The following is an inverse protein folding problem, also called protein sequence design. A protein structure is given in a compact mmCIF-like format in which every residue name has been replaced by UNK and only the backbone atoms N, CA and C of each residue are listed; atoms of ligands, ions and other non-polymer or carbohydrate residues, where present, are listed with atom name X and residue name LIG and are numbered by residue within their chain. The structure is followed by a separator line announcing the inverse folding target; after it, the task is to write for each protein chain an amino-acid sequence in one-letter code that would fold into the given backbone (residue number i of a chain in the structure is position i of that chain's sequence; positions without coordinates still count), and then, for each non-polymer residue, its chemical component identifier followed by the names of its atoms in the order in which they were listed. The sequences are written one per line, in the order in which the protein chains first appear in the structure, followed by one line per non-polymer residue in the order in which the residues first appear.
data_IF_065637625034
#
_entry.id   IF_065637625034
#
_cell.length_a   1.000
_cell.length_b   1.000
_cell.length_c   1.000
_cell.angle_alpha   90.00
_cell.angle_beta   90.00
_cell.angle_gamma   90.00
#
_symmetry.space_group_name_H-M   'P 1'
#
loop_
_entity.id
_entity.type
_entity.pdbx_description
1 polymer ?
#
# COMPACT_ATOMS: atom_id res chain seq x y z
N UNK A 1 -36.09 12.03 -69.20
CA UNK A 1 -35.89 10.83 -68.56
C UNK A 1 -34.67 10.45 -68.24
N UNK A 2 -33.48 11.14 -68.82
CA UNK A 2 -32.09 10.50 -68.24
C UNK A 2 -31.61 11.12 -67.21
N UNK A 3 -32.05 12.45 -66.36
CA UNK A 3 -31.86 13.15 -65.65
C UNK A 3 -32.25 12.81 -63.80
N UNK A 4 -33.49 11.93 -64.87
CA UNK A 4 -34.17 11.11 -63.53
C UNK A 4 -33.78 9.85 -62.74
N UNK A 5 -33.17 9.49 -63.78
CA UNK A 5 -32.57 7.57 -63.54
C UNK A 5 -31.09 7.77 -62.71
N UNK A 6 -30.36 9.55 -63.56
CA UNK A 6 -29.07 9.08 -62.47
C UNK A 6 -29.80 9.89 -60.78
N UNK A 7 -30.42 9.95 -60.48
CA UNK A 7 -30.92 10.83 -59.18
C UNK A 7 -31.42 9.20 -58.14
N UNK A 8 -32.26 9.06 -58.79
CA UNK A 8 -32.71 7.47 -58.71
C UNK A 8 -31.51 6.39 -58.44
N UNK A 9 -30.84 6.61 -59.38
CA UNK A 9 -29.43 5.58 -58.83
C UNK A 9 -28.44 6.32 -57.76
N UNK A 10 -28.33 7.22 -57.38
CA UNK A 10 -27.36 8.00 -56.90
C UNK A 10 -28.15 7.89 -55.27
N UNK A 11 -29.40 8.26 -54.98
CA UNK A 11 -30.32 7.61 -53.70
C UNK A 11 -30.36 6.06 -53.74
N UNK A 12 -30.68 5.27 -54.78
CA UNK A 12 -30.37 4.04 -54.30
C UNK A 12 -29.44 3.26 -53.96
N UNK A 13 -27.96 3.83 -53.91
CA UNK A 13 -26.84 3.86 -53.55
C UNK A 13 -26.09 4.33 -52.29
N UNK A 14 -27.11 5.55 -52.28
CA UNK A 14 -26.75 6.14 -50.90
C UNK A 14 -27.94 5.21 -50.04
N UNK A 15 -28.83 4.87 -50.37
CA UNK A 15 -29.26 3.69 -49.22
C UNK A 15 -29.42 2.35 -49.15
N UNK A 16 -28.23 1.92 -50.26
CA UNK A 16 -27.42 0.25 -49.67
C UNK A 16 -26.07 0.98 -49.15
N UNK A 17 -25.72 1.93 -49.08
CA UNK A 17 -24.38 2.83 -48.11
C UNK A 17 -25.17 2.79 -47.14
N UNK A 18 -26.07 3.15 -46.63
CA UNK A 18 -26.70 3.56 -45.47
C UNK A 18 -27.65 2.20 -44.86
N UNK A 19 -27.54 1.31 -45.60
CA UNK A 19 -27.42 -0.05 -45.03
C UNK A 19 -26.54 -0.93 -44.86
N UNK A 20 -25.74 -0.87 -45.40
CA UNK A 20 -24.23 -1.18 -45.17
C UNK A 20 -23.53 -0.85 -44.11
N UNK A 21 -24.30 -0.05 -43.72
CA UNK A 21 -23.21 1.03 -42.12
C UNK A 21 -24.45 0.73 -41.28
N UNK A 22 -25.64 -0.04 -41.46
CA UNK A 22 -26.22 -1.03 -40.31
C UNK A 22 -25.98 -2.67 -40.64
N UNK A 23 -24.92 -3.11 -40.84
CA UNK A 23 -24.60 -4.48 -40.63
C UNK A 23 -24.55 -3.90 -39.11
N UNK A 24 -25.27 -5.14 -38.39
CA UNK A 24 -25.61 -5.22 -37.38
C UNK A 24 -24.04 -5.43 -36.42
N UNK A 25 -23.67 -4.32 -35.60
CA UNK A 25 -22.67 -4.35 -34.97
C UNK A 25 -22.90 -5.51 -33.33
N UNK A 26 -22.91 -6.81 -33.53
CA UNK A 26 -23.48 -7.60 -32.90
C UNK A 26 -23.42 -7.03 -31.12
N UNK A 27 -23.94 -7.14 -30.62
CA UNK A 27 -23.78 -6.55 -29.25
C UNK A 27 -22.30 -7.76 -28.55
N UNK A 28 -21.46 -6.89 -27.88
CA UNK A 28 -20.24 -7.81 -27.35
C UNK A 28 -20.81 -8.24 -25.77
N UNK A 29 -21.64 -7.66 -25.63
CA UNK A 29 -22.14 -8.12 -24.13
C UNK A 29 -23.85 -8.76 -24.61
N UNK A 30 -23.86 -9.73 -25.12
CA UNK A 30 -25.06 -10.66 -25.41
C UNK A 30 -25.79 -10.90 -24.29
N UNK A 31 -25.40 -10.95 -22.93
CA UNK A 31 -26.16 -11.60 -21.72
C UNK A 31 -26.64 -10.30 -20.70
N UNK A 32 -26.28 -9.40 -21.49
CA UNK A 32 -26.60 -8.25 -20.56
C UNK A 32 -26.36 -8.01 -19.30
N UNK A 33 -24.85 -8.31 -18.89
CA UNK A 33 -24.30 -8.14 -17.66
C UNK A 33 -24.49 -7.06 -17.18
N UNK A 34 -24.61 -6.58 -15.96
CA UNK A 34 -24.65 -5.50 -15.61
C UNK A 34 -23.77 -4.55 -15.11
N UNK A 35 -22.63 -5.25 -15.75
CA UNK A 35 -20.97 -4.14 -15.61
C UNK A 35 -20.58 -3.68 -16.94
N UNK A 36 -21.75 -3.79 -18.02
CA UNK A 36 -20.95 -3.74 -19.34
C UNK A 36 -22.39 -3.10 -20.39
N UNK A 37 -21.63 -1.87 -20.88
CA UNK A 37 -22.62 -2.29 -21.90
C UNK A 37 -22.85 -2.77 -22.86
N UNK A 38 -24.00 -2.58 -23.94
CA UNK A 38 -23.92 -3.38 -25.50
C UNK A 38 -23.07 -3.54 -26.29
N UNK A 39 -22.16 -2.01 -26.19
CA UNK A 39 -20.67 -2.20 -26.90
C UNK A 39 -19.93 -3.01 -26.29
N UNK A 40 -20.07 -3.02 -25.17
CA UNK A 40 -18.62 -4.16 -24.04
C UNK A 40 -18.33 -2.93 -23.48
N UNK A 41 -18.66 -1.68 -23.31
CA UNK A 41 -17.65 -0.41 -22.27
C UNK A 41 -18.23 -0.78 -20.65
N UNK A 42 -16.65 -0.90 -19.76
CA UNK A 42 -17.60 -0.85 -18.30
C UNK A 42 -18.62 0.51 -18.27
N UNK A 43 -19.80 -0.18 -17.62
CA UNK A 43 -20.59 1.24 -17.37
C UNK A 43 -20.18 1.94 -15.92
N UNK A 44 -19.81 0.99 -15.20
CA UNK A 44 -18.96 1.82 -13.80
C UNK A 44 -17.80 1.81 -13.80
N UNK A 45 -16.62 2.89 -14.01
CA UNK A 45 -15.14 2.99 -13.84
C UNK A 45 -15.08 2.55 -12.47
N UNK A 46 -13.95 1.82 -11.89
CA UNK A 46 -13.34 1.57 -10.79
C UNK A 46 -12.88 2.51 -10.38
N UNK A 47 -12.86 2.78 -9.23
CA UNK A 47 -12.41 3.98 -8.28
C UNK A 47 -10.91 3.82 -8.42
N UNK A 48 -9.95 3.55 -8.92
CA UNK A 48 -8.46 3.59 -8.25
C UNK A 48 -8.21 3.72 -7.08
N UNK A 49 -6.78 2.90 -6.31
CA UNK A 49 -6.29 3.32 -5.92
C UNK A 49 -5.32 4.58 -5.97
N UNK A 50 -4.77 5.62 -5.56
CA UNK A 50 -3.85 6.64 -5.56
C UNK A 50 -3.10 6.47 -4.89
N UNK A 51 -1.62 7.15 -5.27
CA UNK A 51 -0.65 8.54 -4.59
C UNK A 51 -0.66 9.50 -4.84
N UNK A 52 -0.06 10.16 -3.53
CA UNK A 52 -0.09 11.58 -3.45
C UNK A 52 1.39 12.01 -3.02
N UNK A 53 2.41 12.15 -3.56
CA UNK A 53 3.27 12.96 -3.07
C UNK A 53 3.60 14.16 -2.69
N UNK A 54 2.37 14.60 -2.74
CA UNK A 54 2.29 16.38 -2.73
C UNK A 54 2.03 16.72 -0.77
N UNK A 55 2.89 15.90 -0.08
CA UNK A 55 2.95 16.12 1.70
C UNK A 55 3.88 17.21 1.95
N UNK A 56 3.39 17.83 3.17
CA UNK A 56 4.10 18.11 4.33
C UNK A 56 4.29 17.20 5.08
N UNK A 57 5.75 16.83 5.19
CA UNK A 57 6.03 16.20 6.79
C UNK A 57 7.09 16.48 7.89
N UNK A 58 6.03 15.73 9.45
CA UNK A 58 6.37 16.20 10.22
C UNK A 58 7.48 15.19 11.03
N UNK A 59 8.45 15.19 11.60
CA UNK A 59 9.19 14.04 11.91
C UNK A 59 9.01 14.30 13.38
N UNK A 60 8.91 13.16 13.99
CA UNK A 60 8.33 13.28 15.93
C UNK A 60 9.56 11.97 15.42
N UNK A 61 10.42 12.22 17.12
CA UNK A 61 11.47 11.55 17.28
C UNK A 61 11.38 10.98 19.47
N UNK A 62 11.38 9.99 19.08
CA UNK A 62 11.10 9.57 20.45
C UNK A 62 12.43 9.33 21.24
N UNK A 63 12.45 10.41 22.31
CA UNK A 63 14.29 10.09 23.14
C UNK A 63 13.85 9.25 24.28
N UNK A 64 13.15 8.40 25.21
CA UNK A 64 13.09 7.52 25.93
C UNK A 64 14.11 6.67 26.37
N UNK A 65 14.36 6.22 27.36
CA UNK A 65 15.04 5.20 28.40
C UNK A 65 15.63 3.85 26.94
N UNK A 66 14.39 3.39 26.46
CA UNK A 66 15.07 2.23 25.40
C UNK A 66 15.68 2.71 24.42
N UNK A 67 15.16 3.92 23.56
CA UNK A 67 15.81 4.08 21.78
C UNK A 67 17.37 4.49 22.70
N UNK A 68 18.23 4.43 23.96
CA UNK A 68 19.42 5.22 24.19
C UNK A 68 20.59 4.23 23.66
N UNK A 69 20.37 3.35 23.35
CA UNK A 69 20.68 2.07 22.60
C UNK A 69 21.07 2.39 20.94
N UNK A 70 20.25 2.68 20.45
CA UNK A 70 20.08 3.49 19.11
C UNK A 70 20.60 4.89 19.31
N UNK A 71 20.47 5.58 20.10
CA UNK A 71 21.33 7.02 20.05
C UNK A 71 22.77 7.02 20.31
N UNK A 72 22.88 6.17 21.01
CA UNK A 72 24.64 6.28 21.77
C UNK A 72 25.69 6.91 21.42
N UNK A 73 26.00 7.76 22.38
CA UNK A 73 26.63 8.88 21.81
C UNK A 73 28.12 8.54 21.42
N UNK A 74 28.55 9.21 19.71
CA UNK A 74 29.90 8.96 19.52
C UNK A 74 29.90 8.03 18.82
N UNK A 75 28.87 6.87 18.85
CA UNK A 75 28.67 4.92 18.46
C UNK A 75 28.09 5.32 17.19
N UNK A 76 28.31 4.75 15.74
CA UNK A 76 27.36 4.81 14.76
C UNK A 76 26.28 3.08 15.02
N UNK A 77 25.16 3.45 14.76
CA UNK A 77 24.19 2.67 14.49
C UNK A 77 23.69 2.69 13.07
N UNK A 78 23.07 1.54 12.54
CA UNK A 78 22.15 1.10 11.86
C UNK A 78 21.27 2.11 11.43
N UNK A 79 20.45 2.09 13.07
CA UNK A 79 19.29 3.28 12.98
C UNK A 79 19.79 4.70 12.77
N UNK A 80 21.01 5.48 13.40
CA UNK A 80 21.17 6.81 13.08
C UNK A 80 21.74 7.08 11.41
N UNK A 81 22.39 6.20 10.76
CA UNK A 81 22.54 6.13 9.20
C UNK A 81 21.14 6.26 8.90
N UNK A 82 19.98 5.53 8.87
CA UNK A 82 18.82 5.88 8.04
C UNK A 82 17.67 6.77 8.73
N UNK A 83 18.00 7.11 9.89
CA UNK A 83 17.21 8.39 10.41
C UNK A 83 18.01 9.68 9.62
N UNK A 84 19.03 9.58 9.49
CA UNK A 84 19.99 10.88 8.80
C UNK A 84 19.16 10.61 7.51
N UNK A 85 19.48 9.59 6.21
CA UNK A 85 19.46 9.56 4.95
C UNK A 85 18.28 9.99 4.79
N UNK A 86 16.66 9.28 5.49
CA UNK A 86 15.78 9.46 5.52
C UNK A 86 15.23 10.26 5.45
N UNK A 87 15.59 11.67 6.76
CA UNK A 87 15.19 13.11 6.86
C UNK A 87 16.03 13.78 5.97
N UNK A 88 17.28 14.01 5.64
CA UNK A 88 17.96 14.28 4.10
C UNK A 88 17.33 14.10 3.37
N UNK A 89 16.61 13.39 2.81
CA UNK A 89 15.84 12.98 1.39
C UNK A 89 14.31 13.93 1.50
N UNK A 90 13.66 13.89 2.65
CA UNK A 90 12.15 14.33 3.01
C UNK A 90 13.11 16.24 3.19
N UNK A 91 13.93 16.66 3.28
CA UNK A 91 14.44 17.75 3.67
C UNK A 91 13.98 18.79 3.38
N UNK A 92 13.29 19.26 1.77
CA UNK A 92 12.66 20.01 0.78
C UNK A 92 11.11 19.99 1.60
N UNK A 93 10.58 18.86 1.80
CA UNK A 93 9.01 19.18 2.39
C UNK A 93 9.05 18.91 3.74
N UNK A 94 10.05 18.70 4.50
CA UNK A 94 10.19 18.93 6.11
C UNK A 94 10.65 20.70 6.51
N UNK A 95 9.78 21.13 7.95
CA UNK A 95 10.17 21.97 8.14
C UNK A 95 11.30 22.23 9.76
N UNK A 96 10.70 21.23 10.82
CA UNK A 96 11.43 20.71 12.01
C UNK A 96 11.23 19.50 12.22
N UNK A 97 11.95 18.54 12.90
CA UNK A 97 12.11 17.80 13.90
C UNK A 97 11.58 18.01 15.11
N UNK A 98 10.36 17.35 15.71
CA UNK A 98 9.88 17.26 16.70
C UNK A 98 10.70 16.30 17.85
N UNK A 99 11.32 16.77 18.74
CA UNK A 99 11.50 15.51 19.90
C UNK A 99 10.39 15.35 20.62
N UNK A 100 10.01 14.68 21.37
CA UNK A 100 9.01 13.98 22.24
C UNK A 100 9.47 13.82 23.54
N UNK A 101 8.92 14.42 24.47
CA UNK A 101 9.59 13.68 25.53
C UNK A 101 8.74 12.83 25.98
N UNK A 102 9.11 12.53 27.20
CA UNK A 102 8.97 11.42 28.11
C UNK A 102 7.12 11.90 28.71
N UNK A 103 6.88 12.79 28.79
CA UNK A 103 5.32 13.13 28.98
C UNK A 103 4.46 13.40 27.97
N UNK A 104 4.56 12.83 27.00
CA UNK A 104 4.23 13.01 25.77
C UNK A 104 4.23 14.59 25.18
N UNK A 105 4.77 15.34 25.46
CA UNK A 105 4.54 16.81 24.90
C UNK A 105 6.23 16.83 23.88
N UNK A 106 5.71 18.19 23.44
CA UNK A 106 6.77 18.57 22.17
C UNK A 106 8.34 19.28 22.93
N UNK A 107 9.25 18.39 23.17
CA UNK A 107 10.11 18.93 24.32
C UNK A 107 11.28 20.02 23.91
N UNK A 108 10.78 20.59 22.12
CA UNK A 108 11.82 21.55 21.48
C UNK A 108 11.79 21.17 20.13
N UNK A 109 11.76 21.90 19.33
CA UNK A 109 11.63 22.29 17.68
C UNK A 109 13.15 22.04 17.49
N UNK A 110 14.11 20.98 16.33
CA UNK A 110 15.22 21.56 16.39
C UNK A 110 15.06 21.20 14.44
N UNK A 111 15.90 22.34 14.30
CA UNK A 111 16.11 22.09 12.64
C UNK A 111 17.06 21.09 12.03
N UNK A 112 16.85 20.04 10.85
CA UNK A 112 17.47 18.93 11.03
C UNK A 112 18.83 19.16 11.09
N UNK A 113 19.54 20.34 10.46
CA UNK A 113 21.03 20.21 10.87
C UNK A 113 21.30 19.72 12.21
N UNK A 114 20.53 20.99 13.33
CA UNK A 114 20.41 20.79 14.86
C UNK A 114 20.61 19.27 15.50
N UNK A 115 19.17 18.70 14.83
CA UNK A 115 19.08 17.11 14.90
C UNK A 115 19.77 16.42 14.33
N UNK A 116 20.66 16.50 13.90
CA UNK A 116 21.48 15.37 13.20
C UNK A 116 22.56 15.40 13.99
N UNK A 117 23.68 16.62 14.13
CA UNK A 117 24.39 16.37 14.96
C UNK A 117 24.02 16.58 16.64
N UNK A 118 22.80 16.87 17.21
CA UNK A 118 22.68 16.31 18.36
C UNK A 118 22.51 14.80 18.51
N UNK A 119 22.05 14.15 17.25
CA UNK A 119 21.75 12.37 17.32
C UNK A 119 23.64 11.92 17.41
N UNK A 120 24.63 12.35 16.79
CA UNK A 120 25.61 11.94 16.55
C UNK A 120 26.53 12.45 17.47
N UNK A 121 26.47 13.25 18.70
CA UNK A 121 26.85 13.76 19.71
C UNK A 121 27.00 13.22 21.03
N UNK A 122 25.10 12.60 20.84
CA UNK A 122 24.64 12.06 22.24
C UNK A 122 24.19 13.51 22.87
N UNK A 123 23.50 13.96 22.34
CA UNK A 123 22.96 15.84 22.92
C UNK A 123 21.42 15.23 23.23
N UNK A 124 21.04 14.20 22.99
CA UNK A 124 19.29 13.80 22.86
C UNK A 124 19.57 13.34 24.26
N UNK A 125 18.98 13.87 25.41
CA UNK A 125 18.31 13.04 26.22
C UNK A 125 17.17 11.95 26.42
N UNK A 126 17.93 10.44 26.15
CA UNK A 126 17.46 9.37 26.16
C UNK A 126 16.61 9.17 27.90
N UNK A 127 16.72 9.34 29.00
CA UNK A 127 16.60 8.86 29.98
C UNK A 127 14.98 8.92 30.59
N UNK A 128 13.95 8.48 30.54
CA UNK A 128 12.89 8.33 31.30
C UNK A 128 11.84 7.84 30.41
N UNK A 129 10.84 7.41 30.91
CA UNK A 129 9.59 6.57 30.40
C UNK A 129 8.77 7.29 29.32
N UNK A 130 8.47 6.18 28.60
CA UNK A 130 7.50 6.87 27.37
C UNK A 130 6.05 6.57 27.36
N UNK A 131 5.27 7.74 27.09
CA UNK A 131 3.70 7.95 27.09
C UNK A 131 3.50 8.13 25.59
N UNK A 132 3.38 6.88 24.60
CA UNK A 132 2.95 6.63 23.58
C UNK A 132 1.89 7.01 23.05
N UNK A 133 0.83 6.39 23.96
CA UNK A 133 -0.54 7.45 24.01
C UNK A 133 -0.54 8.85 23.74
N UNK A 134 -0.12 9.49 24.90
CA UNK A 134 0.29 11.31 24.76
C UNK A 134 0.98 11.61 23.73
N UNK A 135 1.62 11.05 22.85
CA UNK A 135 2.74 11.47 22.26
C UNK A 135 1.73 11.40 20.52
N UNK A 136 0.81 10.09 20.37
CA UNK A 136 0.01 9.51 19.49
C UNK A 136 -0.76 10.87 19.45
N UNK A 137 -2.05 10.93 20.98
CA UNK A 137 -2.81 12.48 20.76
C UNK A 137 -2.01 13.45 20.57
N UNK A 138 -0.90 13.72 20.65
CA UNK A 138 -0.57 15.38 20.26
C UNK A 138 0.01 15.26 18.90
N UNK A 139 0.79 14.40 18.26
CA UNK A 139 0.98 14.31 16.52
C UNK A 139 -0.52 14.17 16.04
N UNK A 140 -1.50 13.28 16.37
CA UNK A 140 -2.76 13.79 15.48
C UNK A 140 -3.48 14.41 15.65
N UNK A 141 -3.75 15.69 16.96
CA UNK A 141 -3.86 17.02 17.00
C UNK A 141 -3.95 18.18 16.16
N UNK A 142 -2.63 17.66 15.84
CA UNK A 142 -1.27 18.76 14.83
C UNK A 142 -1.54 18.43 13.34
N UNK A 143 -2.13 17.35 13.18
CA UNK A 143 -1.56 17.20 11.44
C UNK A 143 -3.12 17.89 11.01
N UNK A 144 -2.86 18.53 9.83
CA UNK A 144 -3.52 19.65 8.88
C UNK A 144 -3.94 18.27 7.88
N UNK A 145 -4.91 19.36 6.80
CA UNK A 145 -4.59 18.87 5.23
C UNK A 145 -3.44 18.46 4.93
N UNK A 146 -3.11 17.55 3.75
CA UNK A 146 -1.84 17.50 3.03
C UNK A 146 -0.70 17.36 4.10
N UNK A 147 -0.80 17.17 5.71
CA UNK A 147 0.24 16.40 6.53
C UNK A 147 0.27 15.34 7.01
N UNK A 148 1.69 14.70 6.87
CA UNK A 148 2.06 13.85 7.32
C UNK A 148 2.96 13.69 8.35
N UNK A 149 2.53 12.50 9.59
CA UNK A 149 3.66 12.61 10.49
C UNK A 149 4.39 11.10 10.33
N UNK A 150 5.77 10.98 10.56
CA UNK A 150 6.54 10.37 10.30
C UNK A 150 6.87 10.36 12.09
N UNK A 151 6.69 9.15 13.21
CA UNK A 151 7.61 9.22 14.60
C UNK A 151 8.10 7.57 14.17
N UNK A 152 9.35 8.42 14.95
CA UNK A 152 10.84 7.41 14.65
C UNK A 152 10.84 6.69 16.04
N UNK A 153 10.57 5.72 17.08
CA UNK A 153 10.17 4.63 17.80
C UNK A 153 10.65 3.38 17.82
N UNK A 154 11.43 2.88 18.93
CA UNK A 154 11.17 1.73 18.97
C UNK A 154 9.92 1.00 19.69
N UNK A 155 8.36 1.66 20.06
CA UNK A 155 7.35 1.64 20.22
C UNK A 155 7.34 0.85 21.89
N UNK A 156 8.18 0.96 22.23
CA UNK A 156 8.29 0.56 23.89
C UNK A 156 7.31 1.55 24.62
N UNK A 157 5.86 1.19 25.06
CA UNK A 157 5.18 2.00 26.48
C UNK A 157 5.83 1.55 27.64
N UNK A 158 6.63 2.05 28.45
CA UNK A 158 7.05 1.61 29.56
C UNK A 158 6.47 2.60 30.49
N UNK A 159 5.63 2.75 31.30
CA UNK A 159 5.39 3.35 32.38
C UNK A 159 6.25 2.81 33.63
N UNK A 160 6.88 4.14 34.26
CA UNK A 160 7.75 3.79 35.92
C UNK A 160 6.75 3.12 36.83
N UNK A 161 7.59 2.15 37.43
CA UNK A 161 7.46 1.74 38.73
C UNK A 161 6.01 1.31 39.05
N UNK A 162 5.46 0.39 38.05
CA UNK A 162 3.99 -0.51 38.14
C UNK A 162 4.45 -1.41 38.40
N UNK A 163 3.28 -2.23 39.54
CA UNK A 163 3.50 -3.31 40.36
C UNK A 163 2.20 -4.18 39.16
N UNK A 164 1.68 -4.06 38.17
CA UNK A 164 0.64 -4.92 37.28
C UNK A 164 1.07 -4.59 36.06
N UNK A 165 1.90 -4.92 35.14
CA UNK A 165 1.80 -4.83 33.77
C UNK A 165 1.31 -5.25 32.39
N UNK A 166 0.16 -5.85 32.52
CA UNK A 166 -0.69 -6.46 32.25
C UNK A 166 -1.85 -5.12 32.03
N UNK A 167 -2.45 -5.02 32.74
CA UNK A 167 -3.09 -3.82 33.58
C UNK A 167 -3.31 -2.63 32.74
N UNK A 168 -2.13 -2.49 32.34
CA UNK A 168 -1.48 -1.09 32.17
C UNK A 168 -1.33 -1.18 30.54
N UNK A 169 -1.14 -2.56 30.03
CA UNK A 169 -1.29 -2.69 28.61
C UNK A 169 -2.50 -2.71 27.61
N UNK A 170 -3.36 -3.19 28.72
CA UNK A 170 -5.04 -3.26 28.01
C UNK A 170 -5.16 -1.53 28.27
N UNK A 171 -4.95 -0.94 29.35
CA UNK A 171 -5.55 0.45 29.37
C UNK A 171 -4.85 1.32 28.19
N UNK A 172 -3.44 0.76 27.84
CA UNK A 172 -2.89 1.24 27.22
C UNK A 172 -3.49 1.14 25.45
N UNK A 173 -3.71 -0.40 25.47
CA UNK A 173 -4.58 -0.60 24.02
C UNK A 173 -5.94 0.13 23.68
N UNK A 174 -7.08 0.70 25.37
CA UNK A 174 -7.76 1.04 25.42
C UNK A 174 -7.69 2.92 24.71
N UNK A 175 -6.88 3.60 25.31
CA UNK A 175 -6.36 5.05 25.31
C UNK A 175 -6.13 4.76 22.97
N UNK A 176 -5.51 4.28 23.05
CA UNK A 176 -4.70 3.94 21.42
C UNK A 176 -6.02 4.22 20.86
N UNK A 177 -7.36 3.10 21.07
CA UNK A 177 -8.48 3.07 20.33
C UNK A 177 -9.06 3.91 20.24
N UNK A 178 -9.16 5.02 21.41
CA UNK A 178 -9.76 6.72 21.27
C UNK A 178 -9.24 7.51 20.13
N UNK A 179 -7.80 7.28 20.79
CA UNK A 179 -7.19 8.16 20.04
C UNK A 179 -7.71 8.01 18.14
N UNK A 180 -7.09 6.77 17.66
CA UNK A 180 -7.14 6.09 16.74
C UNK A 180 -8.69 6.32 16.00
N UNK A 181 -9.80 6.49 16.89
CA UNK A 181 -11.21 6.66 16.74
C UNK A 181 -11.47 7.71 16.26
N UNK A 182 -10.87 8.57 16.93
CA UNK A 182 -11.50 10.14 16.72
C UNK A 182 -10.70 10.39 15.30
N UNK A 183 -9.53 10.14 14.99
CA UNK A 183 -8.85 10.89 14.24
C UNK A 183 -9.45 10.27 12.86
N UNK A 184 -9.89 8.88 12.94
CA UNK A 184 -9.93 8.31 11.21
C UNK A 184 -8.68 8.56 10.70
N UNK A 185 -7.68 8.55 11.11
CA UNK A 185 -6.48 8.88 9.88
C UNK A 185 -6.08 7.35 9.71
N UNK A 186 -5.50 7.40 8.62
CA UNK A 186 -4.55 5.98 7.50
C UNK A 186 -3.18 5.95 8.94
N UNK A 187 -2.91 4.79 9.22
CA UNK A 187 -1.81 4.29 9.68
C UNK A 187 -0.58 3.77 8.80
N UNK A 188 1.00 3.95 8.72
CA UNK A 188 1.32 2.90 8.19
C UNK A 188 2.60 2.56 9.18
N UNK A 189 2.79 0.85 9.65
CA UNK A 189 4.05 0.90 10.67
C UNK A 189 4.91 0.29 9.48
N UNK A 190 6.42 0.86 9.53
CA UNK A 190 7.54 0.16 8.53
C UNK A 190 8.47 -0.13 9.66
N UNK A 191 8.87 -1.44 9.57
CA UNK A 191 9.89 -1.92 10.28
C UNK A 191 11.05 -2.04 10.15
N UNK A 192 11.93 -1.86 10.67
CA UNK A 192 13.49 -1.86 10.16
C UNK A 192 14.19 -2.49 11.54
N UNK A 193 15.60 -2.97 11.80
CA UNK A 193 16.53 -3.45 12.34
C UNK A 193 17.84 -2.38 12.09
N UNK A 194 18.21 -2.43 13.38
CA UNK A 194 20.03 -1.98 13.80
C UNK A 194 20.50 -2.76 14.90
N UNK A 195 21.78 -2.10 15.06
CA UNK A 195 22.19 -2.61 16.21
C UNK A 195 22.24 -1.82 17.16
N UNK A 196 22.13 -2.73 18.76
CA UNK A 196 21.58 -2.09 19.75
C UNK A 196 22.88 -1.29 20.43
N UNK A 197 23.52 -0.35 20.98
CA UNK A 197 24.67 -0.66 21.93
C UNK A 197 24.58 -0.29 23.57
N UNK A 198 25.54 -1.28 23.97
CA UNK A 198 25.03 -0.60 25.65
C UNK A 198 26.13 0.37 26.22
N UNK A 199 25.74 0.90 27.61
CA UNK A 199 26.60 2.12 27.95
C UNK A 199 28.06 1.87 27.60
N UNK A 200 28.80 0.50 27.89
CA UNK A 200 30.07 0.69 27.69
C UNK A 200 30.70 0.64 25.87
N UNK A 201 29.73 0.80 25.26
CA UNK A 201 30.26 0.83 23.97
C UNK A 201 30.20 -0.83 22.86
N UNK A 202 29.29 -1.69 24.21
CA UNK A 202 29.22 -3.28 23.31
C UNK A 202 28.09 -3.00 22.47
N UNK A 203 28.21 -4.01 21.51
CA UNK A 203 26.67 -4.33 20.26
C UNK A 203 26.33 -5.58 21.47
N UNK A 204 24.84 -5.16 22.01
CA UNK A 204 24.08 -5.90 22.86
C UNK A 204 23.76 -7.20 21.72
N UNK A 205 22.84 -6.80 20.68
CA UNK A 205 22.39 -7.16 19.21
C UNK A 205 22.45 -6.47 18.39
N UNK A 206 22.86 -6.79 16.94
CA UNK A 206 22.39 -6.30 15.87
C UNK A 206 21.64 -6.46 15.30
N UNK A 207 20.25 -6.72 15.81
CA UNK A 207 18.56 -7.38 14.93
C UNK A 207 17.60 -5.98 16.16
N UNK A 208 17.91 -5.28 16.60
CA UNK A 208 16.75 -4.33 17.62
C UNK A 208 15.94 -4.06 16.78
N UNK A 209 14.75 -3.86 16.58
CA UNK A 209 13.89 -3.50 16.26
C UNK A 209 13.34 -2.15 16.09
N UNK A 210 13.07 -1.04 15.82
CA UNK A 210 12.82 -0.06 15.16
C UNK A 210 11.86 0.27 14.57
N UNK A 211 10.95 1.51 14.56
CA UNK A 211 9.93 1.48 13.61
C UNK A 211 9.92 3.11 13.29
N UNK A 212 9.16 3.58 11.95
CA UNK A 212 8.37 4.15 11.54
C UNK A 212 6.95 4.36 11.18
N UNK A 213 6.13 4.77 12.28
CA UNK A 213 4.86 5.20 12.26
C UNK A 213 4.46 6.58 11.38
N UNK A 214 3.64 5.98 10.19
CA UNK A 214 3.21 6.39 9.40
C UNK A 214 1.62 7.57 9.62
N UNK A 215 1.35 8.85 9.79
CA UNK A 215 0.16 8.89 10.25
C UNK A 215 -0.09 10.34 8.84
N UNK A 216 -1.25 9.99 8.61
CA UNK A 216 -2.10 11.19 7.98
C UNK A 216 -3.24 10.76 6.80
N UNK A 217 -3.62 11.37 5.78
CA UNK A 217 -4.49 11.14 4.45
C UNK A 217 -3.85 10.13 3.67
N UNK A 218 -4.78 8.53 3.27
CA UNK A 218 -3.84 7.13 2.80
C UNK A 218 -2.92 7.57 1.84
N UNK A 219 -3.21 7.86 0.45
CA UNK A 219 -2.51 8.35 -0.17
C UNK A 219 -1.44 8.90 -0.46
N UNK A 220 -1.09 9.98 0.44
CA UNK A 220 -0.13 10.78 1.30
C UNK A 220 0.75 10.09 1.89
N UNK A 221 0.32 9.02 3.09
CA UNK A 221 0.56 8.20 4.00
C UNK A 221 1.78 6.92 2.93
N UNK A 222 0.97 6.45 2.08
CA UNK A 222 1.32 5.71 0.98
C UNK A 222 2.67 6.16 0.10
N UNK A 223 2.94 6.79 -0.17
CA UNK A 223 3.96 7.59 -0.89
C UNK A 223 5.13 8.15 0.05
N UNK A 224 4.56 8.69 1.15
CA UNK A 224 5.83 8.40 2.16
C UNK A 224 6.36 6.90 2.61
N UNK A 225 5.60 5.82 2.85
CA UNK A 225 5.69 4.52 3.75
C UNK A 225 6.98 3.98 2.20
N UNK A 226 6.46 4.25 0.93
CA UNK A 226 7.25 4.04 -0.41
C UNK A 226 8.70 4.28 -0.33
N UNK A 227 9.00 5.83 -0.27
CA UNK A 227 10.12 6.30 -0.02
C UNK A 227 11.02 5.60 1.01
N UNK A 228 10.17 5.16 2.74
CA UNK A 228 10.74 5.38 3.55
C UNK A 228 11.39 3.54 3.29
N UNK A 229 10.38 2.99 2.96
CA UNK A 229 10.78 1.31 2.58
C UNK A 229 11.58 1.17 1.63
N UNK A 230 11.59 1.79 0.31
CA UNK A 230 12.61 1.76 -0.53
C UNK A 230 14.51 1.85 0.33
N UNK A 231 14.48 3.04 0.76
CA UNK A 231 15.87 3.53 1.45
C UNK A 231 16.14 2.52 2.30
N UNK A 232 15.07 1.58 3.32
CA UNK A 232 15.72 0.78 4.44
C UNK A 232 15.93 -0.34 3.27
N UNK A 233 15.25 -0.85 2.59
CA UNK A 233 15.33 -2.06 1.47
C UNK A 233 16.67 -2.01 0.90
N UNK A 234 17.01 -0.60 0.24
CA UNK A 234 18.26 -0.47 -0.21
C UNK A 234 19.45 -0.32 0.67
N UNK A 235 19.41 -0.18 2.12
CA UNK A 235 20.37 -0.18 3.00
C UNK A 235 20.65 -1.97 3.77
N UNK A 236 19.54 -2.89 3.05
CA UNK A 236 19.04 -4.23 3.88
C UNK A 236 18.55 -4.21 5.24
N UNK A 237 17.98 -3.49 5.42
CA UNK A 237 17.22 -3.31 6.82
C UNK A 237 16.38 -2.96 6.98
N UNK A 238 15.23 -3.29 6.19
CA UNK A 238 14.08 -3.20 5.64
C UNK A 238 13.20 -4.28 6.35
N UNK A 239 12.52 -4.36 7.19
CA UNK A 239 11.53 -5.91 7.55
C UNK A 239 10.53 -6.20 6.75
N UNK A 240 9.52 -5.43 6.94
CA UNK A 240 8.06 -5.02 6.31
C UNK A 240 7.01 -4.25 7.28
N UNK A 241 6.05 -3.78 6.67
CA UNK A 241 5.00 -2.81 6.62
C UNK A 241 3.66 -3.53 6.71
N UNK A 242 3.17 -3.02 7.74
CA UNK A 242 1.99 -3.01 8.95
C UNK A 242 0.86 -1.57 7.80
N UNK A 243 -0.73 -1.81 7.41
CA UNK A 243 -1.11 -0.60 7.11
C UNK A 243 -2.61 -0.87 7.80
N UNK A 244 -3.04 -0.25 8.55
CA UNK A 244 -4.03 0.02 9.11
C UNK A 244 -4.98 1.38 8.72
N UNK A 245 -6.16 1.44 8.74
CA UNK A 245 -7.12 2.37 8.65
C UNK A 245 -7.25 2.51 6.82
N UNK A 246 -6.90 1.60 6.04
CA UNK A 246 -7.02 2.02 4.91
C UNK A 246 -7.99 1.57 4.06
N UNK A 247 -8.61 2.45 3.15
CA UNK A 247 -9.70 2.05 2.20
C UNK A 247 -9.23 2.07 0.66
N UNK A 248 -9.24 0.75 0.07
CA UNK A 248 -7.91 0.50 -0.65
C UNK A 248 -9.04 0.55 -1.89
N UNK A 249 -9.03 1.32 -2.82
CA UNK A 249 -9.51 1.20 -3.88
C UNK A 249 -9.07 0.48 -5.24
N UNK A 250 -9.63 -0.11 -5.79
CA UNK A 250 -9.58 -0.83 -7.56
C UNK A 250 -7.92 -1.16 -7.32
N UNK A 251 -7.52 -2.19 -8.07
CA UNK A 251 -5.95 -2.06 -8.64
C UNK A 251 -6.33 -1.83 -9.76
N UNK A 252 -5.21 -0.67 -9.95
CA UNK A 252 -5.15 0.00 -11.13
C UNK A 252 -4.64 -1.34 -12.10
N UNK A 253 -5.26 -1.51 -13.31
CA UNK A 253 -4.96 -2.02 -14.53
C UNK A 253 -4.66 -2.09 -15.86
N UNK A 254 -3.55 -2.68 -16.37
CA UNK A 254 -3.49 -2.76 -17.66
C UNK A 254 -3.40 -4.35 -18.84
N UNK A 255 -3.47 -4.17 -19.94
CA UNK A 255 -3.37 -5.70 -20.51
C UNK A 255 -2.40 -5.37 -21.45
N UNK A 256 -1.32 -6.48 -21.94
CA UNK A 256 -0.76 -7.15 -22.84
C UNK A 256 -1.92 -7.25 -24.27
N UNK A 257 -1.02 -7.24 -25.27
CA UNK A 257 -1.50 -7.98 -26.44
C UNK A 257 -1.94 -9.65 -25.71
N UNK A 258 -3.34 -9.55 -26.45
CA UNK A 258 -3.90 -11.01 -26.20
C UNK A 258 -3.69 -11.60 -27.29
N UNK A 259 -3.95 -12.78 -26.82
CA UNK A 259 -3.61 -14.26 -27.83
C UNK A 259 -4.77 -15.05 -27.89
N UNK A 260 -5.06 -14.97 -29.63
CA UNK A 260 -6.55 -15.42 -30.11
C UNK A 260 -8.14 -14.73 -29.83
N UNK A 261 -7.73 -13.52 -29.22
CA UNK A 261 -8.93 -12.48 -28.87
C UNK A 261 -8.46 -10.89 -29.18
N UNK A 262 -9.22 -10.01 -30.12
CA UNK A 262 -8.82 -8.76 -30.16
C UNK A 262 -9.24 -8.14 -29.08
N UNK A 263 -8.43 -6.84 -28.50
CA UNK A 263 -9.24 -6.41 -27.30
C UNK A 263 -9.82 -4.51 -27.39
N UNK A 264 -10.98 -4.65 -27.29
CA UNK A 264 -11.85 -3.11 -27.48
C UNK A 264 -10.79 -2.03 -26.70
N UNK A 265 -10.34 -1.20 -27.78
CA UNK A 265 -9.38 0.07 -27.30
C UNK A 265 -10.29 0.90 -26.16
N UNK A 266 -9.25 0.44 -24.70
CA UNK A 266 -9.16 1.73 -23.62
C UNK A 266 -10.58 0.34 -22.89
N UNK A 267 -11.29 -0.93 -22.96
CA UNK A 267 -12.43 -1.62 -22.42
C UNK A 267 -11.35 -2.36 -22.11
N UNK A 268 -11.62 -3.16 -20.87
CA UNK A 268 -10.85 -4.21 -20.15
C UNK A 268 -12.31 -5.33 -20.81
N UNK A 269 -12.34 -5.78 -22.36
CA UNK A 269 -13.56 -6.39 -23.19
C UNK A 269 -12.41 -6.69 -24.40
N UNK A 270 -12.52 -8.11 -24.67
CA UNK A 270 -12.18 -8.70 -25.67
C UNK A 270 -13.21 -9.75 -26.46
N UNK A 271 -12.61 -9.68 -27.59
CA UNK A 271 -13.80 -10.12 -28.76
C UNK A 271 -12.80 -11.70 -29.98
N UNK A 272 -14.23 -11.81 -30.38
CA UNK A 272 -13.53 -13.28 -31.71
C UNK A 272 -12.99 -14.09 -30.92
N UNK A 273 -13.33 -14.59 -29.30
CA UNK A 273 -13.51 -15.76 -29.05
C UNK A 273 -13.53 -17.17 -29.88
N UNK A 274 -13.46 -17.96 -29.81
CA UNK A 274 -13.37 -19.31 -30.93
C UNK A 274 -13.32 -19.12 -32.21
N UNK A 275 -13.27 -17.97 -33.17
CA UNK A 275 -12.81 -17.99 -34.27
C UNK A 275 -11.71 -19.25 -35.18
N UNK A 276 -10.67 -19.39 -34.45
CA UNK A 276 -9.49 -20.38 -34.40
C UNK A 276 -9.16 -21.04 -33.61
N UNK A 277 -9.60 -21.18 -32.51
CA UNK A 277 -9.08 -22.09 -31.29
C UNK A 277 -10.18 -21.48 -29.82
N UNK A 278 -10.23 -22.44 -29.53
CA UNK A 278 -11.21 -22.26 -28.27
C UNK A 278 -10.83 -22.17 -26.93
N UNK A 279 -9.53 -22.01 -27.16
CA UNK A 279 -9.12 -20.63 -25.83
C UNK A 279 -8.27 -19.39 -26.06
N UNK A 280 -8.22 -18.53 -25.22
CA UNK A 280 -7.53 -17.18 -25.16
C UNK A 280 -6.63 -16.77 -23.98
N UNK A 281 -5.59 -16.28 -23.73
CA UNK A 281 -5.07 -15.58 -22.93
C UNK A 281 -4.46 -14.52 -23.15
N UNK A 282 -4.96 -13.60 -21.83
CA UNK A 282 -4.99 -12.35 -21.39
C UNK A 282 -3.81 -12.20 -20.91
N UNK A 283 -2.96 -11.49 -20.90
CA UNK A 283 -2.02 -10.89 -19.77
C UNK A 283 -2.63 -9.57 -18.92
N UNK A 284 -3.16 -9.61 -17.49
CA UNK A 284 -3.39 -8.99 -17.37
C UNK A 284 -1.89 -7.99 -16.23
N UNK A 285 -1.71 -6.93 -16.29
CA UNK A 285 -0.74 -6.29 -15.62
C UNK A 285 -1.58 -5.28 -14.68
N UNK A 286 -1.34 -5.93 -13.40
CA UNK A 286 -1.63 -4.95 -11.95
C UNK A 286 -0.73 -3.87 -11.51
N UNK A 287 -0.91 -2.74 -10.87
CA UNK A 287 0.15 -1.60 -10.53
C UNK A 287 0.02 -1.60 -9.30
N UNK A 288 0.75 -2.19 -8.33
CA UNK A 288 1.05 -2.40 -7.17
C UNK A 288 1.24 -1.35 -6.17
N UNK A 289 1.88 0.12 -6.33
CA UNK A 289 2.54 0.82 -5.86
C UNK A 289 2.27 1.77 -4.80
N UNK A 290 0.61 1.72 -4.92
CA UNK A 290 -0.42 2.11 -3.91
C UNK A 290 -0.84 1.39 -2.87
N UNK A 291 -0.64 -0.10 -3.08
CA UNK A 291 -1.16 -1.15 -2.14
C UNK A 291 -0.29 -1.99 -1.10
N UNK A 292 -0.29 -2.42 -0.16
CA UNK A 292 0.99 -2.97 0.69
C UNK A 292 1.79 -3.53 0.10
N UNK A 293 2.74 -3.06 0.50
CA UNK A 293 4.12 -3.36 0.20
C UNK A 293 4.14 -5.19 0.04
N UNK A 294 3.27 -5.72 0.96
CA UNK A 294 4.29 -7.33 0.95
C UNK A 294 3.41 -7.75 -0.61
N UNK A 295 2.05 -6.90 -1.28
CA UNK A 295 1.57 -7.58 -2.06
C UNK A 295 2.62 -7.47 -3.46
N UNK A 296 4.00 -7.08 -3.42
CA UNK A 296 5.06 -7.04 -4.38
C UNK A 296 5.37 -8.57 -4.21
N UNK A 297 5.38 -9.24 -3.18
CA UNK A 297 5.48 -10.56 -3.60
C UNK A 297 5.01 -11.85 -3.83
N UNK A 298 5.11 -12.47 -5.29
CA UNK A 298 4.67 -13.18 -6.08
C UNK A 298 3.93 -14.12 -5.02
N UNK A 299 4.37 -14.97 -4.10
CA UNK A 299 3.81 -15.75 -3.84
C UNK A 299 2.56 -15.58 -2.51
N UNK A 300 2.82 -14.07 -2.10
CA UNK A 300 1.94 -13.99 -1.38
C UNK A 300 0.40 -13.28 -2.43
N UNK A 301 1.06 -13.01 -3.26
CA UNK A 301 0.08 -11.95 -4.60
C UNK A 301 -0.61 -13.84 -5.31
N UNK A 302 -0.01 -14.42 -5.51
CA UNK A 302 -1.03 -15.54 -5.93
C UNK A 302 -1.66 -16.17 -5.12
N UNK A 303 -1.50 -16.23 -3.59
CA UNK A 303 -2.68 -16.85 -2.94
C UNK A 303 -3.44 -15.83 -2.40
N UNK A 304 -3.97 -14.43 -2.94
CA UNK A 304 -4.79 -13.67 -2.60
C UNK A 304 -5.27 -12.68 -4.05
N UNK A 305 -4.88 -13.42 -5.09
CA UNK A 305 -5.74 -12.60 -6.35
C UNK A 305 -6.76 -13.95 -6.35
N UNK A 306 -7.50 -13.10 -6.58
CA UNK A 306 -8.91 -14.10 -7.22
C UNK A 306 -9.31 -13.82 -8.29
N UNK A 307 -9.46 -14.94 -9.59
CA UNK A 307 -10.18 -14.64 -10.97
C UNK A 307 -11.07 -15.66 -11.16
N UNK A 308 -12.50 -15.44 -10.78
CA UNK A 308 -13.53 -16.44 -11.39
C UNK A 308 -14.54 -16.13 -12.73
N UNK A 309 -15.21 -16.86 -13.62
CA UNK A 309 -15.95 -16.68 -14.25
C UNK A 309 -17.47 -16.78 -13.79
N UNK A 310 -17.87 -15.91 -14.82
CA UNK A 310 -19.85 -15.73 -14.18
C UNK A 310 -20.46 -16.60 -14.72
N UNK A 311 -20.40 -16.94 -15.90
CA UNK A 311 -21.24 -17.97 -16.98
C UNK A 311 -20.64 -19.07 -17.50
N UNK A 312 -19.52 -19.61 -16.40
CA UNK A 312 -19.09 -20.97 -16.48
C UNK A 312 -18.25 -21.19 -17.63
N UNK A 313 -16.97 -20.76 -18.39
CA UNK A 313 -16.07 -21.18 -18.86
C UNK A 313 -14.90 -21.61 -17.57
N UNK A 314 -14.24 -22.16 -18.07
CA UNK A 314 -13.08 -22.08 -17.46
C UNK A 314 -11.49 -21.42 -17.24
N UNK A 315 -11.47 -20.45 -16.48
CA UNK A 315 -10.15 -19.87 -15.98
C UNK A 315 -9.29 -20.51 -15.41
N UNK A 316 -7.71 -20.22 -15.71
CA UNK A 316 -6.56 -20.89 -14.88
C UNK A 316 -5.71 -19.62 -15.05
N UNK A 317 -5.00 -19.40 -14.07
CA UNK A 317 -3.65 -18.62 -13.91
C UNK A 317 -2.57 -19.38 -13.74
N UNK A 318 -1.66 -18.96 -15.43
CA UNK A 318 -0.75 -19.74 -15.83
C UNK A 318 0.31 -19.81 -15.01
N UNK A 319 0.47 -18.28 -14.91
CA UNK A 319 2.04 -17.58 -14.08
C UNK A 319 1.51 -15.74 -13.96
N UNK A 320 2.75 -15.75 -12.76
CA UNK A 320 2.63 -14.04 -11.89
C UNK A 320 4.15 -14.13 -12.36
N UNK A 321 4.05 -13.06 -12.59
CA UNK A 321 5.77 -12.48 -12.81
C UNK A 321 5.31 -10.97 -11.76
N UNK A 322 6.30 -10.68 -11.60
CA UNK A 322 6.44 -9.27 -10.81
C UNK A 322 7.62 -8.71 -11.09
N UNK A 323 7.62 -7.54 -11.49
CA UNK A 323 8.29 -6.71 -11.90
C UNK A 323 8.75 -5.25 -10.70
N UNK A 324 9.82 -5.26 -10.07
CA UNK A 324 9.76 -4.12 -9.39
C UNK A 324 10.96 -2.98 -9.75
N UNK A 325 11.18 -1.94 -9.84
CA UNK A 325 11.69 -0.85 -9.86
C UNK A 325 11.49 0.47 -8.76
N UNK A 326 12.66 0.60 -8.17
CA UNK A 326 12.31 1.89 -6.98
C UNK A 326 13.48 2.76 -7.31
N UNK A 327 13.56 3.08 -8.73
CA UNK A 327 14.15 4.07 -9.23
C UNK A 327 13.04 4.70 -10.33
N UNK A 328 12.54 5.47 -10.68
CA UNK A 328 11.14 5.72 -11.40
C UNK A 328 12.26 7.67 -11.87
N UNK A 329 12.41 7.63 -13.00
CA UNK A 329 13.78 8.84 -13.83
C UNK A 329 14.37 9.79 -12.45
N UNK A 330 15.11 8.43 -11.81
CA UNK A 330 16.52 9.21 -10.83
C UNK A 330 15.04 9.84 -9.69
N UNK A 331 14.27 9.43 -9.53
CA UNK A 331 13.43 9.96 -8.14
C UNK A 331 13.01 8.48 -7.43
N UNK A 332 12.99 8.44 -6.24
CA UNK A 332 12.74 7.99 -5.25
C UNK A 332 11.22 6.78 -4.95
N UNK A 333 10.78 6.26 -5.94
CA UNK A 333 9.56 6.75 -6.44
C UNK A 333 9.66 4.91 -6.69
N UNK A 334 8.32 4.29 -5.96
CA UNK A 334 7.86 3.06 -6.15
C UNK A 334 7.16 2.61 -7.45
N UNK A 335 7.72 1.62 -8.19
CA UNK A 335 6.60 1.24 -9.67
C UNK A 335 7.27 -0.21 -9.51
N UNK A 336 5.85 -1.28 -9.22
CA UNK A 336 5.92 -1.84 -9.20
C UNK A 336 4.71 -2.80 -9.95
N UNK A 337 4.67 -3.54 -11.35
CA UNK A 337 3.90 -4.38 -11.64
C UNK A 337 3.70 -5.53 -11.74
N UNK A 338 2.45 -6.25 -11.76
CA UNK A 338 2.69 -7.57 -12.02
C UNK A 338 1.71 -8.01 -12.59
N UNK A 339 2.16 -9.26 -13.76
CA UNK A 339 2.18 -9.43 -14.83
C UNK A 339 1.21 -11.08 -14.54
N UNK A 340 -0.09 -11.11 -14.82
CA UNK A 340 -0.90 -12.43 -14.23
C UNK A 340 -1.21 -12.85 -16.10
N UNK A 341 -0.97 -14.10 -16.12
CA UNK A 341 -1.37 -14.76 -17.45
C UNK A 341 -2.89 -15.72 -17.53
N UNK A 342 -3.74 -14.94 -17.41
CA UNK A 342 -5.41 -15.70 -17.33
C UNK A 342 -5.45 -16.29 -18.84
N UNK A 343 -5.83 -17.98 -18.36
CA UNK A 343 -5.85 -18.81 -20.22
C UNK A 343 -7.55 -19.22 -19.36
N UNK A 344 -8.33 -18.52 -20.54
CA UNK A 344 -9.76 -18.80 -20.40
C UNK A 344 -10.14 -19.88 -21.45
N UNK A 345 -10.71 -20.90 -21.83
CA UNK A 345 -11.04 -21.88 -22.28
C UNK A 345 -12.59 -22.47 -21.67
N UNK A 346 -12.93 -23.28 -22.99
CA UNK A 346 -14.40 -24.05 -22.85
C UNK A 346 -15.56 -22.80 -22.64
N UNK A 347 -15.49 -22.15 -23.33
CA UNK A 347 -16.76 -20.85 -23.15
C UNK A 347 -17.57 -21.37 -23.97
N UNK A 348 -18.73 -21.79 -22.89
CA UNK A 348 -20.37 -22.32 -22.92
C UNK A 348 -21.28 -20.94 -23.77
N UNK A 349 -21.33 -20.08 -23.18
CA UNK A 349 -21.84 -18.88 -23.44
C UNK A 349 -21.49 -18.40 -24.70
N UNK A 350 -22.54 -17.33 -25.49
CA UNK A 350 -21.97 -15.95 -26.13
C UNK A 350 -21.12 -15.21 -25.95
N UNK A 351 -20.80 -14.94 -24.64
CA UNK A 351 -19.94 -14.29 -23.99
C UNK A 351 -19.76 -15.19 -22.33
N UNK A 352 -18.13 -14.43 -21.73
CA UNK A 352 -18.05 -15.04 -20.70
C UNK A 352 -17.49 -13.66 -19.67
N UNK A 353 -17.93 -13.00 -18.30
CA UNK A 353 -17.25 -11.89 -17.48
C UNK A 353 -16.60 -12.94 -16.30
N UNK A 354 -14.98 -12.19 -16.38
CA UNK A 354 -14.09 -12.82 -15.92
C UNK A 354 -14.33 -11.30 -14.53
N UNK A 355 -15.12 -11.73 -13.02
CA UNK A 355 -14.93 -11.37 -11.89
C UNK A 355 -13.23 -11.29 -11.26
N UNK A 356 -12.63 -10.47 -11.08
CA UNK A 356 -11.39 -10.55 -10.16
C UNK A 356 -10.85 -9.97 -9.01
N UNK A 357 -10.19 -9.58 -8.39
CA UNK A 357 -9.71 -8.89 -7.51
C UNK A 357 -8.32 -9.26 -6.56
N UNK A 358 -7.80 -8.63 -5.71
CA UNK A 358 -6.25 -8.86 -4.66
C UNK A 358 -7.47 -8.60 -3.42
N UNK A 359 -6.92 -9.53 -2.87
CA UNK A 359 -7.54 -9.48 -1.59
C UNK A 359 -6.42 -9.05 -0.38
N UNK A 360 -6.51 -8.17 0.55
CA UNK A 360 -5.46 -6.90 1.38
C UNK A 360 -5.28 -8.31 2.49
N UNK A 361 -3.95 -8.55 2.33
CA UNK A 361 -4.08 -9.32 3.72
C UNK A 361 -3.93 -8.82 4.70
N UNK A 362 -4.78 -8.71 6.18
CA UNK A 362 -5.00 -7.92 7.37
C UNK A 362 -3.72 -8.43 8.52
N UNK A 363 -3.16 -9.77 8.75
CA UNK A 363 -2.59 -10.19 9.57
C UNK A 363 -1.87 -10.65 9.22
N UNK A 364 -0.91 -10.73 7.93
CA UNK A 364 -0.14 -11.87 7.68
C UNK A 364 1.52 -11.10 8.01
N UNK A 365 1.69 -11.80 9.22
CA UNK A 365 3.05 -11.30 9.92
C UNK A 365 4.02 -11.62 9.80
N UNK A 366 4.22 -12.58 8.65
CA UNK A 366 5.35 -13.58 8.25
C UNK A 366 6.40 -13.10 9.07
N UNK A 367 7.28 -11.86 8.25
CA UNK A 367 8.43 -11.48 8.96
C UNK A 367 8.38 -10.57 10.22
N UNK A 368 7.34 -9.53 10.61
CA UNK A 368 7.15 -8.91 11.78
C UNK A 368 7.23 -9.40 13.02
N UNK A 369 6.12 -11.08 13.09
CA UNK A 369 5.25 -11.45 13.68
C UNK A 369 6.71 -11.29 14.98
N UNK A 370 8.13 -11.85 14.86
CA UNK A 370 9.14 -12.34 15.46
C UNK A 370 9.59 -11.31 16.76
N UNK A 371 9.15 -9.88 16.17
CA UNK A 371 9.70 -8.97 16.84
C UNK A 371 8.29 -8.64 17.92
N UNK A 372 7.16 -9.15 17.70
CA UNK A 372 5.69 -8.98 18.07
C UNK A 372 5.67 -10.18 19.54
N UNK A 373 5.68 -11.43 18.93
CA UNK A 373 5.13 -12.26 19.91
C UNK A 373 5.81 -13.10 20.10
N UNK A 374 7.48 -12.90 20.64
CA UNK A 374 8.78 -13.32 21.34
C UNK A 374 8.81 -12.16 22.61
N UNK A 375 8.11 -11.46 22.69
CA UNK A 375 8.93 -10.55 23.71
C UNK A 375 9.16 -10.84 25.19
N UNK A 376 10.13 -11.07 25.60
CA UNK A 376 10.65 -11.56 27.17
C UNK A 376 10.38 -10.36 28.09
N UNK A 377 9.63 -8.96 27.84
CA UNK A 377 9.34 -7.94 28.78
C UNK A 377 9.99 -6.35 28.29
N UNK A 378 9.59 -5.91 29.21
CA UNK A 378 10.16 -4.02 29.02
C UNK A 378 11.58 -4.04 28.50
N UNK A 379 12.68 -4.77 29.54
CA UNK A 379 14.12 -5.21 28.82
C UNK A 379 14.80 -5.66 27.73
N UNK A 380 14.01 -6.68 27.39
CA UNK A 380 14.26 -7.02 25.94
C UNK A 380 14.42 -6.31 24.64
N UNK A 381 15.55 -5.84 24.17
CA UNK A 381 15.83 -5.18 22.73
C UNK A 381 15.89 -5.55 21.30
N UNK A 382 15.36 -7.16 21.49
CA UNK A 382 15.39 -7.80 20.17
C UNK A 382 13.46 -8.04 19.79
N UNK A 383 13.15 -7.47 20.45
CA UNK A 383 11.46 -7.23 20.56
C UNK A 383 11.09 -5.79 20.98
N UNK A 384 9.34 -5.56 20.54
CA UNK A 384 8.73 -4.64 20.88
C UNK A 384 7.48 -4.92 21.52
N UNK A 385 7.83 -4.80 23.45
CA UNK A 385 6.59 -5.62 23.75
C UNK A 385 5.56 -5.09 24.16
N UNK A 386 5.40 -3.94 23.96
CA UNK A 386 3.77 -3.47 23.51
C UNK A 386 2.93 -3.05 22.28
N UNK A 387 3.74 -3.64 21.24
CA UNK A 387 3.15 -2.99 19.45
C UNK A 387 2.23 -3.66 19.66
N UNK A 388 2.04 -4.89 20.14
CA UNK A 388 0.65 -5.58 19.61
C UNK A 388 -0.01 -4.77 20.69
N UNK A 389 -0.38 -4.23 21.97
CA UNK A 389 -1.50 -3.77 22.38
C UNK A 389 -1.31 -2.52 21.40
N UNK A 390 -0.63 -2.13 21.11
CA UNK A 390 -0.93 -0.87 20.07
C UNK A 390 -1.49 -0.75 19.02
N UNK A 391 -1.34 -2.11 18.34
CA UNK A 391 -1.78 -2.24 17.01
C UNK A 391 -3.59 -2.87 17.40
N UNK A 392 -3.61 -3.38 18.48
CA UNK A 392 -4.63 -3.75 18.85
C UNK A 392 -5.97 -2.81 19.12
N UNK A 393 -4.91 -1.60 19.84
CA UNK A 393 -5.76 -0.49 20.10
C UNK A 393 -6.86 0.40 18.82
N UNK A 394 -5.25 0.34 17.66
CA UNK A 394 -6.13 1.52 16.71
C UNK A 394 -6.99 0.56 16.42
N UNK A 395 -6.92 -0.88 15.42
CA UNK A 395 -8.17 -1.89 15.27
C UNK A 395 -9.32 -1.87 15.89
N UNK A 396 -9.21 -1.75 17.27
CA UNK A 396 -10.69 -1.79 18.11
C UNK A 396 -11.35 -0.06 18.27
N UNK A 397 -9.96 1.02 17.26
CA UNK A 397 -10.84 2.42 16.96
C UNK A 397 -11.82 2.23 16.35
N UNK A 398 -11.88 1.22 15.65
CA UNK A 398 -12.57 1.20 14.53
C UNK A 398 -11.97 1.61 13.12
N UNK A 399 -10.55 1.28 12.96
CA UNK A 399 -9.76 1.70 12.33
C UNK A 399 -9.63 0.83 11.50
N UNK A 400 -10.22 0.41 10.31
CA UNK A 400 -10.03 -0.44 9.57
C UNK A 400 -9.83 -1.20 8.61
N UNK A 401 -8.96 -1.69 7.70
CA UNK A 401 -8.73 -1.80 6.60
C UNK A 401 -9.98 -2.07 5.25
N UNK A 402 -10.62 -1.71 4.62
CA UNK A 402 -11.45 -1.69 3.53
C UNK A 402 -10.91 -2.49 2.55
N UNK A 403 -11.55 -3.94 2.06
CA UNK A 403 -11.21 -4.59 0.71
C UNK A 403 -11.33 -3.85 -0.40
N UNK A 404 -10.60 -3.75 -1.13
CA UNK A 404 -11.17 -3.18 -2.76
C UNK A 404 -11.91 -3.51 -3.39
N UNK A 405 -12.72 -3.52 -4.25
CA UNK A 405 -13.57 -3.50 -4.72
C UNK A 405 -13.23 -4.27 -6.00
N UNK A 406 -14.24 -5.36 -7.03
CA UNK A 406 -14.07 -6.45 -7.85
C UNK A 406 -13.98 -5.62 -8.66
N UNK A 407 -13.04 -6.00 -10.15
CA UNK A 407 -13.25 -5.66 -11.47
C UNK A 407 -13.05 -6.67 -12.35
N UNK A 408 -14.10 -6.22 -13.45
CA UNK A 408 -14.59 -7.27 -14.68
C UNK A 408 -13.59 -7.11 -15.90
N UNK A 409 -13.72 -8.30 -16.48
CA UNK A 409 -13.31 -8.21 -18.01
C UNK A 409 -14.09 -9.12 -18.91
N UNK A 410 -14.76 -8.49 -20.05
CA UNK A 410 -15.62 -8.81 -20.18
C UNK A 410 -14.71 -10.16 -21.95
N UNK A 411 -15.30 -11.01 -22.37
CA UNK A 411 -15.06 -11.59 -23.29
C UNK A 411 -16.04 -12.27 -24.62
N UNK A 412 -15.94 -11.91 -25.55
CA UNK A 412 -17.34 -12.49 -26.50
C UNK A 412 -16.69 -13.23 -27.22
N UNK A 413 -17.88 -13.95 -28.14
CA UNK A 413 -17.48 -14.57 -29.57
C UNK A 413 -17.43 -14.08 -30.68
N UNK A 414 -18.55 -13.03 -30.08
CA UNK A 414 -18.56 -11.87 -31.42
C UNK A 414 -17.61 -10.81 -31.56
N UNK A 415 -17.69 -10.33 -33.01
CA UNK A 415 -16.53 -9.58 -33.13
C UNK A 415 -17.33 -8.19 -33.72
N UNK A 416 -16.18 -7.09 -33.93
CA UNK A 416 -16.70 -6.02 -34.62
C UNK A 416 -16.55 -5.48 -36.08
#
# INVERSE_FOLDING_TARGET
MKKVFHKLRDYALALLALMTISACCDSLNTLNDPHFTGEGTLIKKPSFAKLDYNSVIHFYIESSGSMNGFFRAGQPTSFKQDVYEIMSYYSPVTKDVNIMTNSGGVAGQLSLAQFQTAMNTGALECNASTQVPVMLRNIVSRLKKNDVAVLISDMKYSPVGSAAPNVLLTQYSAEIARIAGDSQKAYSLVCATSNYISKDGSVVTDVSPYYYLIIGEQNKVSAVRNGIAIMLQRQKRFVDNLEIGYKYGACPYTFDEPKNVAQLTGSPTFYGYGESVDECTLSLKLHLESFRWLMANKDVLKQYFICKSLYGSKVTVENIEVEECNNVNLELKRSVVATINLKVSNMVADMEVLEWNITIPYVERNVMGKFLDDSKGQNDVTTSYSLMNFLLGIAHGGVVNHQPEPNYILISKNSL
#
